data_IF_616452344474
#
_entry.id   IF_616452344474
#
_cell.length_a   1.000
_cell.length_b   1.000
_cell.length_c   1.000
_cell.angle_alpha   90.00
_cell.angle_beta   90.00
_cell.angle_gamma   90.00
#
_symmetry.space_group_name_H-M   'P 1'
#
loop_
_entity.id
_entity.type
_entity.pdbx_description
1 polymer ?
#
# COMPACT_ATOMS: atom_id res chain seq x y z
N UNK A 1 -5.96 -9.32 -5.94
CA UNK A 1 -6.26 -7.50 -6.20
C UNK A 1 -6.90 -6.91 -5.15
N UNK A 2 -8.36 -7.63 -5.38
CA UNK A 2 -9.76 -6.65 -4.91
C UNK A 2 -9.80 -6.48 -3.67
N UNK A 3 -9.01 -7.39 -2.52
CA UNK A 3 -8.77 -7.35 -1.16
C UNK A 3 -7.50 -5.80 -0.72
N UNK A 4 -6.25 -6.25 -1.86
CA UNK A 4 -5.08 -4.98 -1.39
C UNK A 4 -6.03 -3.58 -1.24
N UNK A 5 -6.30 -3.24 -2.47
CA UNK A 5 -6.80 -2.00 -3.10
C UNK A 5 -7.92 -1.52 -2.39
N UNK A 6 -8.82 -2.41 -1.48
CA UNK A 6 -9.78 -2.27 0.07
C UNK A 6 -9.11 -1.43 1.05
N UNK A 7 -8.32 -2.42 1.18
CA UNK A 7 -7.68 -2.18 2.82
C UNK A 7 -6.76 -0.85 2.68
N UNK A 8 -5.91 -1.14 1.63
CA UNK A 8 -4.85 0.53 1.05
C UNK A 8 -5.90 1.70 1.09
N UNK A 9 -7.37 1.52 0.54
CA UNK A 9 -8.20 2.58 0.59
C UNK A 9 -8.37 2.63 1.69
N UNK A 10 -8.99 1.89 2.79
CA UNK A 10 -9.07 2.32 3.86
C UNK A 10 -8.07 2.62 5.20
N UNK A 11 -6.81 2.36 4.70
CA UNK A 11 -5.64 2.90 5.53
C UNK A 11 -5.80 4.57 5.16
N UNK A 12 -5.38 4.48 3.68
CA UNK A 12 -5.56 5.65 3.46
C UNK A 12 -6.46 6.94 3.67
N UNK A 13 -7.62 6.68 4.02
CA UNK A 13 -8.85 7.43 4.91
C UNK A 13 -9.07 7.34 5.89
N UNK A 14 -8.14 6.58 6.87
CA UNK A 14 -7.84 6.98 8.34
C UNK A 14 -6.66 7.51 8.65
N UNK A 15 -5.58 7.43 7.69
CA UNK A 15 -4.38 8.41 7.75
C UNK A 15 -4.48 9.78 7.12
N UNK A 16 -5.17 9.64 6.21
CA UNK A 16 -5.22 10.90 5.79
C UNK A 16 -7.20 11.34 5.20
N UNK A 17 -7.68 12.07 6.09
CA UNK A 17 -9.12 12.01 6.55
C UNK A 17 -9.86 13.28 5.66
N UNK A 18 -8.34 14.03 4.92
CA UNK A 18 -8.93 15.40 4.27
C UNK A 18 -8.97 14.70 2.59
N UNK A 19 -8.75 13.85 2.39
CA UNK A 19 -8.64 12.85 1.62
C UNK A 19 -10.15 12.35 0.48
N UNK A 20 -10.75 13.22 -0.10
CA UNK A 20 -12.15 12.92 -0.69
C UNK A 20 -12.14 12.24 -1.86
N UNK A 21 -10.94 12.10 -2.48
CA UNK A 21 -10.83 11.85 -3.75
C UNK A 21 -10.85 10.00 -3.96
N UNK A 22 -11.24 9.63 -5.37
CA UNK A 22 -10.96 8.04 -5.67
C UNK A 22 -9.61 7.99 -5.68
N UNK A 23 -9.64 6.67 -4.92
CA UNK A 23 -8.00 5.97 -4.56
C UNK A 23 -8.01 4.75 -5.69
N UNK A 24 -7.42 5.41 -7.34
CA UNK A 24 -7.14 4.34 -8.52
C UNK A 24 -5.52 3.95 -8.23
N UNK A 25 -5.29 2.87 -8.81
CA UNK A 25 -4.04 2.40 -9.40
C UNK A 25 -2.91 3.00 -9.62
N UNK A 26 -3.64 4.31 -10.52
CA UNK A 26 -3.06 5.37 -11.27
C UNK A 26 -2.48 6.72 -10.01
N UNK A 27 -3.43 6.94 -8.95
CA UNK A 27 -3.56 7.73 -7.74
C UNK A 27 -1.91 7.90 -7.09
N UNK A 28 -1.07 8.63 -6.73
CA UNK A 28 0.09 8.78 -6.03
C UNK A 28 -0.05 9.23 -5.00
N UNK A 29 0.50 8.52 -3.80
CA UNK A 29 0.52 8.94 -2.57
C UNK A 29 1.03 10.62 -2.32
N UNK A 30 1.67 11.13 -2.52
CA UNK A 30 1.84 12.59 -2.48
C UNK A 30 0.93 13.07 -3.08
N UNK A 31 -0.06 13.08 -3.77
CA UNK A 31 -1.05 14.00 -4.20
C UNK A 31 -2.31 13.33 -3.81
N UNK A 32 -2.55 12.66 -2.53
CA UNK A 32 -3.30 11.93 -1.97
C UNK A 32 -3.19 12.46 -0.77
N UNK A 33 -2.02 13.46 -0.07
CA UNK A 33 -1.71 13.65 1.19
C UNK A 33 -1.36 12.53 1.97
N UNK A 34 -0.81 12.21 1.60
CA UNK A 34 0.09 10.45 2.42
C UNK A 34 1.12 10.72 2.49
N UNK A 35 1.58 11.67 3.75
CA UNK A 35 3.02 11.80 3.97
C UNK A 35 4.15 11.01 4.29
N UNK A 36 5.62 10.82 4.10
CA UNK A 36 6.31 10.07 4.37
C UNK A 36 5.75 8.91 5.81
N UNK A 37 5.73 9.63 6.54
CA UNK A 37 4.94 9.35 7.80
C UNK A 37 3.76 8.39 7.68
N UNK A 38 2.87 8.63 7.07
CA UNK A 38 1.88 8.06 6.78
C UNK A 38 1.66 6.81 5.47
N UNK A 39 3.08 6.64 4.91
CA UNK A 39 3.56 5.68 4.08
C UNK A 39 4.22 4.16 4.66
N UNK A 40 5.05 4.87 6.03
CA UNK A 40 5.65 3.81 6.44
C UNK A 40 4.39 3.38 7.29
N UNK A 41 3.54 3.71 7.89
CA UNK A 41 2.74 3.13 8.52
C UNK A 41 1.42 2.25 7.70
N UNK A 42 1.28 3.08 6.73
CA UNK A 42 0.86 1.98 5.59
C UNK A 42 1.23 0.91 5.16
N UNK A 43 2.67 0.94 4.67
CA UNK A 43 3.11 -0.02 4.39
C UNK A 43 3.51 -1.12 5.60
N UNK A 44 3.78 -0.62 6.99
CA UNK A 44 3.53 -1.84 8.00
C UNK A 44 2.38 -1.95 8.42
N UNK A 45 1.42 -1.74 8.07
CA UNK A 45 -0.24 -2.03 8.54
C UNK A 45 -0.25 -3.24 7.10
N UNK A 46 0.09 -3.08 6.38
CA UNK A 46 -0.14 -4.10 4.88
C UNK A 46 0.50 -4.98 5.35
N UNK A 47 1.79 -5.01 5.62
CA UNK A 47 2.98 -6.11 5.67
C UNK A 47 2.21 -7.05 6.82
N UNK A 48 2.10 -6.31 7.97
CA UNK A 48 1.61 -7.30 9.02
C UNK A 48 0.45 -8.05 8.42
N UNK A 49 -0.54 -7.24 7.83
CA UNK A 49 -2.57 -7.87 7.54
C UNK A 49 -1.80 -9.14 6.43
N UNK A 50 -1.20 -8.65 5.47
CA UNK A 50 -0.90 -9.65 4.11
C UNK A 50 0.25 -10.62 4.81
N UNK A 51 1.36 -10.58 6.10
CA UNK A 51 2.49 -10.88 6.30
C UNK A 51 3.19 -10.85 4.91
N UNK A 52 3.62 -10.14 4.35
CA UNK A 52 4.82 -10.10 3.61
C UNK A 52 5.71 -8.90 4.20
N UNK A 53 6.88 -8.65 3.37
CA UNK A 53 8.14 -7.71 3.99
C UNK A 53 8.69 -7.09 2.45
N UNK A 54 7.94 -5.58 2.66
CA UNK A 54 8.15 -4.16 1.99
C UNK A 54 9.71 -3.85 2.15
N UNK A 55 10.78 -4.26 1.60
CA UNK A 55 11.92 -3.37 1.79
C UNK A 55 11.75 -1.87 1.53
N UNK A 56 12.40 -1.00 2.09
CA UNK A 56 12.15 0.45 2.13
C UNK A 56 12.83 0.45 0.90
N UNK A 57 13.59 0.27 0.25
CA UNK A 57 14.32 0.38 -1.32
C UNK A 57 12.98 0.17 -2.36
N UNK A 58 12.27 -0.43 -1.95
CA UNK A 58 10.88 -0.64 -3.16
C UNK A 58 10.06 -0.05 -2.04
N UNK A 59 9.65 0.69 -1.10
CA UNK A 59 9.16 1.75 -0.72
C UNK A 59 9.08 3.31 -1.39
N UNK A 60 10.44 3.30 -1.26
CA UNK A 60 11.42 4.44 -1.93
C UNK A 60 10.78 4.78 -3.37
N UNK A 61 10.81 3.40 -3.94
CA UNK A 61 10.55 3.18 -5.77
C UNK A 61 8.46 3.23 -5.85
N UNK A 62 8.21 2.63 -5.04
CA UNK A 62 6.91 2.67 -5.08
C UNK A 62 6.53 4.57 -5.08
N UNK A 63 5.19 4.83 -5.76
CA UNK A 63 5.01 6.06 -6.12
C UNK A 63 3.47 6.32 -6.20
N UNK A 64 2.65 5.02 -6.95
CA UNK A 64 1.31 4.98 -6.96
C UNK A 64 0.78 3.75 -6.09
N UNK A 65 -0.48 4.11 -5.71
CA UNK A 65 -1.48 2.96 -5.05
C UNK A 65 -1.20 1.29 -5.73
N UNK A 66 -0.97 1.28 -7.31
CA UNK A 66 -1.47 0.53 -8.28
C UNK A 66 0.11 -0.18 -7.67
N UNK A 67 1.50 0.80 -8.02
CA UNK A 67 2.84 -0.38 -7.71
C UNK A 67 2.44 -0.99 -6.16
N UNK A 68 1.96 -0.38 -4.74
CA UNK A 68 2.15 -0.78 -3.48
C UNK A 68 1.10 -2.13 -3.79
N UNK A 69 -0.23 -1.92 -4.35
CA UNK A 69 -0.77 -3.23 -4.52
C UNK A 69 -0.59 -4.77 -5.34
N UNK A 70 0.24 -3.98 -6.15
CA UNK A 70 0.81 -5.13 -6.80
C UNK A 70 2.24 -5.77 -6.52
N UNK A 71 2.89 -4.76 -5.61
CA UNK A 71 3.93 -5.32 -4.92
C UNK A 71 3.24 -6.01 -4.02
N UNK A 72 2.66 -5.92 -3.05
CA UNK A 72 1.67 -7.04 -2.31
C UNK A 72 1.17 -7.96 -2.42
N UNK A 73 0.63 -7.93 -3.95
CA UNK A 73 0.27 -9.44 -4.07
C UNK A 73 0.82 -10.52 -4.73
N UNK A 74 1.82 -9.79 -5.54
CA UNK A 74 2.90 -10.68 -6.34
C UNK A 74 3.23 -11.11 -4.81
N UNK A 75 4.08 -10.45 -3.69
CA UNK A 75 5.21 -11.44 -2.85
C UNK A 75 4.29 -12.10 -1.93
N UNK A 76 2.85 -11.74 -1.85
CA UNK A 76 1.58 -12.73 -1.29
C UNK A 76 1.65 -14.16 -1.96
N UNK A 77 1.46 -13.98 -3.45
CA UNK A 77 1.44 -15.11 -3.86
C UNK A 77 3.33 -15.74 -3.98
N UNK A 78 4.58 -15.21 -4.09
CA UNK A 78 5.71 -15.86 -3.94
C UNK A 78 5.65 -16.19 -2.95
N UNK A 79 5.27 -15.82 -1.00
CA UNK A 79 5.76 -15.96 0.11
C UNK A 79 4.73 -17.48 0.35
N UNK A 80 4.12 -18.06 -0.67
CA UNK A 80 3.16 -19.18 -0.47
C UNK A 80 3.77 -20.60 -1.15
N UNK A 81 4.88 -20.15 -1.63
CA UNK A 81 5.29 -21.38 -2.53
C UNK A 81 6.48 -21.81 -1.42
N UNK A 82 6.47 -21.50 0.12
CA UNK A 82 7.67 -22.08 0.72
C UNK A 82 6.40 -22.60 2.39
N UNK A 83 5.86 -23.45 2.00
CA UNK A 83 4.75 -24.49 3.09
C UNK A 83 5.49 -26.16 3.04
#
# INVERSE_FOLDING_TARGET
MDNILQVTTSLIRDLVPDYEGDVALSSNFEEMGVDSLSRVDLVVALEREFQVTIPDSVLAELRTVGDLASFVDGARAAGSAAQ
#
